data_IF_739991008810
#
_entry.id   IF_739991008810
#
_cell.length_a   1.000
_cell.length_b   1.000
_cell.length_c   1.000
_cell.angle_alpha   90.00
_cell.angle_beta   90.00
_cell.angle_gamma   90.00
#
_symmetry.space_group_name_H-M   'P 1'
#
loop_
_entity.id
_entity.type
_entity.pdbx_description
1 polymer ?
#
# COMPACT_ATOMS: atom_id res chain seq x y z
N UNK A 1 -3.46 27.43 4.11
CA UNK A 1 -4.58 26.34 3.23
C UNK A 1 -3.87 25.57 2.65
N UNK A 2 -3.13 25.76 1.39
CA UNK A 2 -2.92 24.82 0.40
C UNK A 2 -1.57 23.89 1.02
N UNK A 3 -1.01 24.05 2.10
CA UNK A 3 -0.22 22.52 2.18
C UNK A 3 -0.64 21.34 2.94
N UNK A 4 -2.44 21.77 3.25
CA UNK A 4 -2.81 20.13 3.56
C UNK A 4 -3.14 19.37 2.96
N UNK A 5 -3.98 20.49 1.88
CA UNK A 5 -4.18 19.70 0.18
C UNK A 5 -3.12 19.03 -0.22
N UNK A 6 -1.81 19.94 -0.15
CA UNK A 6 -1.07 18.84 -1.06
C UNK A 6 -0.60 17.70 -0.48
N UNK A 7 -0.61 17.76 0.86
CA UNK A 7 -0.27 16.57 2.00
C UNK A 7 -1.53 15.33 1.67
N UNK A 8 -3.11 15.77 1.21
CA UNK A 8 -3.94 14.86 1.15
C UNK A 8 -3.81 14.33 -0.55
N UNK A 9 -3.36 15.03 -1.01
CA UNK A 9 -3.07 14.30 -2.72
C UNK A 9 -1.95 13.47 -3.07
N UNK A 10 -0.65 13.73 -1.87
CA UNK A 10 0.36 13.09 -2.06
C UNK A 10 0.43 11.54 -1.19
N UNK A 11 -0.50 11.81 -0.12
CA UNK A 11 -1.02 10.70 0.63
C UNK A 11 -1.53 9.73 -0.71
N UNK A 12 -3.15 9.99 -1.55
CA UNK A 12 -3.46 9.41 -2.47
C UNK A 12 -2.80 8.82 -3.70
N UNK A 13 -1.95 9.19 -3.66
CA UNK A 13 -0.83 9.37 -4.34
C UNK A 13 0.00 8.19 -4.31
N UNK A 14 0.65 8.00 -3.27
CA UNK A 14 1.28 6.83 -2.81
C UNK A 14 0.65 5.58 -2.31
N UNK A 15 -0.73 5.75 -2.04
CA UNK A 15 -1.69 5.13 -1.28
C UNK A 15 -2.00 4.07 -3.35
N UNK A 16 -2.09 5.06 -4.41
CA UNK A 16 -2.35 4.42 -5.42
C UNK A 16 -0.99 3.56 -6.16
N UNK A 17 0.08 4.05 -5.67
CA UNK A 17 1.13 3.55 -6.44
C UNK A 17 1.66 2.15 -5.11
N UNK A 18 1.26 2.41 -3.97
CA UNK A 18 1.36 1.03 -3.19
C UNK A 18 0.54 -0.17 -3.70
N UNK A 19 -0.88 0.36 -4.43
CA UNK A 19 -1.62 -0.74 -4.92
C UNK A 19 -1.19 -1.28 -6.17
N UNK A 20 -0.87 -0.54 -7.25
CA UNK A 20 0.41 -1.13 -8.41
C UNK A 20 0.80 -1.70 -7.38
N UNK A 21 1.80 -1.22 -6.85
CA UNK A 21 3.13 -2.96 -6.90
C UNK A 21 2.43 -4.18 -5.94
N UNK A 22 1.15 -3.92 -5.06
CA UNK A 22 0.48 -5.07 -4.88
C UNK A 22 -0.38 -5.74 -5.93
N UNK A 23 -0.97 -4.95 -6.96
CA UNK A 23 -1.15 -5.67 -8.20
C UNK A 23 -0.22 -6.28 -8.84
N UNK A 24 1.52 -5.86 -8.76
CA UNK A 24 2.38 -6.54 -9.64
C UNK A 24 2.56 -7.90 -8.86
N UNK A 25 3.07 -7.48 -7.61
CA UNK A 25 3.10 -8.77 -6.81
C UNK A 25 2.08 -10.03 -6.87
N UNK A 26 0.64 -9.49 -6.84
CA UNK A 26 -0.32 -10.85 -6.74
C UNK A 26 -0.18 -11.72 -7.88
N UNK A 27 -0.17 -10.70 -9.65
CA UNK A 27 -0.86 -10.98 -10.68
C UNK A 27 0.99 -11.92 -11.42
N UNK A 28 2.03 -11.07 -11.15
CA UNK A 28 3.07 -11.33 -11.74
C UNK A 28 4.07 -12.43 -11.14
N UNK A 29 4.36 -12.56 -9.55
CA UNK A 29 5.02 -12.97 -8.99
C UNK A 29 6.58 -12.44 -9.37
N UNK A 30 7.66 -13.55 -8.93
CA UNK A 30 9.00 -13.31 -9.03
C UNK A 30 9.43 -13.13 -10.19
N UNK A 31 8.45 -13.22 -11.00
CA UNK A 31 8.35 -13.31 -12.95
C UNK A 31 8.97 -12.63 -13.54
N UNK A 32 8.88 -10.96 -12.96
CA UNK A 32 9.19 -9.90 -13.69
C UNK A 32 10.04 -9.10 -12.82
N UNK A 33 10.27 -9.12 -11.53
CA UNK A 33 11.02 -8.32 -10.45
C UNK A 33 10.50 -9.37 -8.79
N UNK A 34 11.79 -9.11 -8.56
CA UNK A 34 11.73 -10.03 -6.78
C UNK A 34 10.77 -9.79 -6.26
N UNK A 35 9.85 -10.72 -5.87
CA UNK A 35 9.35 -10.58 -4.76
C UNK A 35 8.97 -9.80 -4.00
N UNK A 36 10.58 -9.92 -3.26
CA UNK A 36 10.52 -9.51 -1.77
C UNK A 36 10.74 -7.99 -1.87
N UNK A 37 11.38 -7.33 -3.13
CA UNK A 37 11.44 -6.06 -3.24
C UNK A 37 9.65 -5.53 -3.94
N UNK A 38 8.92 -6.25 -4.54
CA UNK A 38 7.89 -5.51 -4.82
C UNK A 38 6.99 -5.33 -3.68
N UNK A 39 6.91 -6.26 -2.63
CA UNK A 39 6.12 -6.53 -1.58
C UNK A 39 6.73 -5.35 -0.61
N UNK A 40 7.89 -5.19 -0.25
CA UNK A 40 8.79 -4.20 0.28
C UNK A 40 7.78 -2.50 -0.28
N UNK A 41 8.58 -2.51 -1.68
CA UNK A 41 7.97 -1.11 -1.76
C UNK A 41 6.49 -1.42 -1.73
N UNK A 42 5.45 -2.11 -2.21
CA UNK A 42 4.47 -1.83 -2.50
C UNK A 42 4.12 -1.50 -0.43
N UNK A 43 4.57 -2.07 0.40
CA UNK A 43 3.96 -1.87 1.67
C UNK A 43 4.65 -0.50 2.42
N UNK A 44 5.69 -0.17 1.95
CA UNK A 44 6.42 1.12 1.97
C UNK A 44 5.52 2.51 1.78
N UNK A 45 5.21 2.11 0.10
CA UNK A 45 4.56 3.05 -0.26
C UNK A 45 2.89 3.53 0.80
N UNK A 46 2.03 2.38 1.01
CA UNK A 46 0.72 2.17 1.79
C UNK A 46 1.58 2.73 3.12
N UNK A 47 2.40 2.31 4.27
CA UNK A 47 2.51 3.07 4.78
C UNK A 47 2.98 4.27 5.03
N UNK A 48 3.52 4.90 3.69
CA UNK A 48 3.99 6.22 3.59
C UNK A 48 2.52 6.97 3.27
N UNK A 49 1.38 6.22 2.66
CA UNK A 49 0.21 7.02 2.68
C UNK A 49 -0.53 7.04 3.68
N UNK A 50 -0.56 5.99 4.88
CA UNK A 50 -1.04 6.03 6.10
C UNK A 50 -0.46 7.47 7.14
N UNK A 51 0.81 7.37 7.02
CA UNK A 51 1.58 8.36 7.88
C UNK A 51 0.98 9.78 6.86
N UNK A 52 0.82 10.27 5.65
CA UNK A 52 0.95 11.20 5.52
C UNK A 52 -0.92 11.63 5.31
N UNK A 53 -1.87 10.94 5.51
CA UNK A 53 -2.99 10.84 5.88
C UNK A 53 -3.17 11.25 7.39
N UNK A 54 -2.38 10.76 8.20
CA UNK A 54 -2.71 11.38 9.46
C UNK A 54 -2.66 12.96 9.61
N UNK A 55 -1.88 13.53 8.85
CA UNK A 55 -1.65 14.83 8.85
C UNK A 55 -2.56 15.49 8.09
N UNK A 56 -3.47 15.15 6.97
CA UNK A 56 -4.19 15.56 6.41
C UNK A 56 -5.45 15.02 6.71
N UNK A 57 -5.81 14.68 7.51
CA UNK A 57 -7.17 13.94 8.41
C UNK A 57 -8.35 14.65 8.16
N UNK A 58 -8.29 16.10 7.83
CA UNK A 58 -9.06 17.54 6.98
C UNK A 58 -9.37 17.35 5.99
N UNK A 59 -8.46 16.98 4.94
CA UNK A 59 -8.61 16.87 3.58
C UNK A 59 -9.65 15.54 3.29
N UNK A 60 -10.14 15.40 2.36
CA UNK A 60 -11.13 14.24 1.61
C UNK A 60 -10.39 13.28 1.27
N UNK A 61 -9.27 13.37 0.26
CA UNK A 61 -8.51 12.63 -0.03
C UNK A 61 -7.07 11.92 1.07
N UNK A 62 -6.67 13.09 2.18
CA UNK A 62 -6.44 12.10 3.03
C UNK A 62 -7.63 11.40 4.17
N UNK A 63 -8.66 11.49 4.36
CA UNK A 63 -9.67 10.67 5.26
C UNK A 63 -9.87 9.37 4.22
N UNK A 64 -9.48 9.43 2.66
CA UNK A 64 -9.83 7.90 2.01
C UNK A 64 -8.90 7.10 2.56
N UNK A 65 -7.43 7.50 2.43
CA UNK A 65 -6.34 6.86 2.98
C UNK A 65 -5.98 6.52 4.22
N UNK A 66 -6.86 7.20 4.99
CA UNK A 66 -6.63 6.89 6.45
C UNK A 66 -7.34 5.04 6.11
N UNK A 67 -8.57 5.20 5.76
CA UNK A 67 -9.86 4.15 6.24
C UNK A 67 -9.49 3.18 4.73
N UNK A 68 -8.93 3.00 3.64
CA UNK A 68 -8.63 2.46 3.05
C UNK A 68 -7.22 1.46 3.38
N UNK A 69 -6.00 2.22 4.03
CA UNK A 69 -5.02 1.51 4.42
C UNK A 69 -5.10 0.12 5.25
N UNK A 70 -6.01 0.35 6.29
CA UNK A 70 -6.72 -0.96 7.47
C UNK A 70 -7.01 -1.71 6.60
N UNK A 71 -7.49 -1.62 5.75
CA UNK A 71 -8.42 -3.14 4.76
C UNK A 71 -7.22 -3.36 4.04
N UNK A 72 -6.45 -2.22 3.33
CA UNK A 72 -5.66 -3.16 2.46
C UNK A 72 -4.48 -3.85 3.31
N UNK A 73 -3.70 -3.54 4.56
CA UNK A 73 -3.21 -3.85 5.44
C UNK A 73 -3.69 -5.50 5.54
N UNK A 74 -4.60 -5.45 6.04
CA UNK A 74 -5.13 -6.94 6.44
C UNK A 74 -5.29 -7.69 4.68
N UNK A 75 -5.82 -7.17 3.83
CA UNK A 75 -5.66 -8.09 2.73
C UNK A 75 -3.87 -8.34 2.37
N UNK A 76 -2.67 -7.56 3.23
CA UNK A 76 -1.98 -7.38 2.42
C UNK A 76 -1.25 -8.94 3.39
N UNK A 77 -1.56 -8.48 4.46
CA UNK A 77 -1.34 -9.38 5.92
C UNK A 77 -1.59 -11.05 5.64
N UNK A 78 -3.14 -11.35 5.01
CA UNK A 78 -4.12 -12.16 4.83
C UNK A 78 -2.96 -12.80 3.23
N UNK A 79 -2.62 -11.58 2.42
CA UNK A 79 -1.81 -12.42 1.46
C UNK A 79 -0.88 -12.82 1.85
N UNK A 80 0.06 -12.27 1.89
CA UNK A 80 1.27 -12.92 2.78
C UNK A 80 1.42 -14.15 3.37
N UNK A 81 -0.09 -14.28 4.82
CA UNK A 81 0.52 -15.90 5.45
C UNK A 81 0.28 -16.67 4.55
N UNK A 82 -0.94 -16.90 3.57
CA UNK A 82 -1.25 -17.65 2.58
C UNK A 82 -0.36 -17.49 1.48
N UNK A 83 0.12 -16.88 1.23
CA UNK A 83 1.44 -17.35 -0.14
C UNK A 83 3.02 -18.13 0.97
N UNK A 84 2.96 -17.28 2.05
CA UNK A 84 3.64 -18.36 2.84
C UNK A 84 4.45 -19.43 3.25
N UNK A 85 2.72 -20.30 3.30
CA UNK A 85 1.85 -21.66 3.74
C UNK A 85 1.98 -22.05 2.29
N UNK A 86 1.65 -21.34 1.66
CA UNK A 86 1.56 -22.57 0.01
C UNK A 86 2.59 -22.58 -0.88
N UNK A 87 3.60 -21.28 -0.68
CA UNK A 87 4.90 -21.23 -1.42
C UNK A 87 6.08 -21.74 -1.26
N UNK A 88 6.18 -22.54 0.33
CA UNK A 88 7.01 -22.66 1.03
C UNK A 88 6.86 -24.48 1.32
N UNK A 89 5.79 -24.76 0.25
CA UNK A 89 5.58 -26.02 0.37
C UNK A 89 6.12 -26.80 -1.33
N UNK A 90 7.51 -27.80 -0.99
CA UNK A 90 7.99 -28.56 -1.97
C UNK A 90 7.23 -28.78 -3.15
#
# INVERSE_FOLDING_TARGET
MQSKQSMGLLSFISLIVGLIFLGVYIFTGDSFIDDNITMLLGFTFLVLSFVLSLFSKKDKLGRISLYVFPILAVIYLLFFEVMSLFWNTP
#
